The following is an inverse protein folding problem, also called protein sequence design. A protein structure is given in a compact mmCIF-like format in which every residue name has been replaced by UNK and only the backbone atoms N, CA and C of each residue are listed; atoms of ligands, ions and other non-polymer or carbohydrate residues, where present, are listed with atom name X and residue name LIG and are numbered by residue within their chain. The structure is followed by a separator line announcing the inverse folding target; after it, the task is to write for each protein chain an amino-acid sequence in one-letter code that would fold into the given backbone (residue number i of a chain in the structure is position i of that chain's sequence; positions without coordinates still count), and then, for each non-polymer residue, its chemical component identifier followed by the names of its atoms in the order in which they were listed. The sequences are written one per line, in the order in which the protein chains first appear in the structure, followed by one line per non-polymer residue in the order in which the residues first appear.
data_IF_317634341453
#
_entry.id   IF_317634341453
#
_cell.length_a   1.000
_cell.length_b   1.000
_cell.length_c   1.000
_cell.angle_alpha   90.00
_cell.angle_beta   90.00
_cell.angle_gamma   90.00
#
_symmetry.space_group_name_H-M   'P 1'
#
loop_
_entity.id
_entity.type
_entity.pdbx_description
1 polymer ?
#
# COMPACT_ATOMS: atom_id res chain seq x y z
N UNK A 1 -24.91 5.38 -5.20
CA UNK A 1 -24.20 5.19 -5.89
C UNK A 1 -23.28 6.46 -6.13
N UNK A 2 -24.04 7.57 -6.45
CA UNK A 2 -23.67 8.87 -6.72
C UNK A 2 -23.01 9.36 -5.50
N UNK A 3 -24.06 9.13 -3.84
CA UNK A 3 -23.39 9.84 -2.75
C UNK A 3 -21.87 8.90 -2.11
N UNK A 4 -21.72 7.73 -2.74
CA UNK A 4 -20.65 6.97 -2.40
C UNK A 4 -19.40 7.27 -3.24
N UNK A 5 -19.59 7.67 -4.50
CA UNK A 5 -18.81 8.15 -5.35
C UNK A 5 -18.45 9.42 -4.88
N UNK A 6 -19.21 10.33 -4.60
CA UNK A 6 -18.96 12.33 -4.03
C UNK A 6 -17.85 11.97 -2.88
N UNK A 7 -18.57 11.00 -2.06
CA UNK A 7 -17.79 10.94 -0.32
C UNK A 7 -16.24 10.14 -1.20
N UNK A 8 -15.91 9.39 -1.82
CA UNK A 8 -15.15 8.78 -2.31
C UNK A 8 -14.23 9.86 -2.42
N UNK A 9 -14.77 10.93 -3.89
CA UNK A 9 -14.14 11.94 -4.13
C UNK A 9 -13.37 12.62 -3.13
N UNK A 10 -14.35 13.35 -2.23
CA UNK A 10 -14.12 14.60 -1.27
C UNK A 10 -13.33 14.16 -0.22
N UNK A 11 -13.62 13.06 0.02
CA UNK A 11 -12.66 12.38 1.26
C UNK A 11 -11.35 12.13 0.83
N UNK A 12 -11.05 11.06 -0.47
CA UNK A 12 -10.15 11.12 -1.04
C UNK A 12 -9.04 12.72 -1.28
N UNK A 13 -9.83 13.44 -2.22
CA UNK A 13 -9.41 14.90 -2.15
C UNK A 13 -8.49 15.78 -0.70
N UNK A 14 -9.77 15.13 0.52
CA UNK A 14 -9.50 16.15 1.86
C UNK A 14 -8.31 15.50 2.30
N UNK A 15 -7.90 13.61 2.29
CA UNK A 15 -6.84 13.11 2.68
C UNK A 15 -5.59 13.21 2.04
N UNK A 16 -5.56 13.33 0.65
CA UNK A 16 -4.49 13.54 0.06
C UNK A 16 -3.52 14.58 0.34
N UNK A 17 -3.63 15.50 0.35
CA UNK A 17 -2.60 16.82 1.12
C UNK A 17 -1.32 15.85 2.18
N UNK A 18 -2.08 15.49 2.98
CA UNK A 18 -1.24 14.26 3.91
C UNK A 18 -0.78 13.27 3.33
N UNK A 19 -1.57 12.73 3.02
CA UNK A 19 -0.57 11.44 2.41
C UNK A 19 0.68 11.76 1.58
N UNK A 20 0.51 12.83 0.96
CA UNK A 20 1.45 13.16 -0.15
C UNK A 20 2.41 13.69 0.57
N UNK A 21 2.55 14.44 1.74
CA UNK A 21 3.37 14.91 3.11
C UNK A 21 4.21 13.81 3.14
N UNK A 22 3.25 12.36 3.62
CA UNK A 22 3.80 11.06 4.13
C UNK A 22 4.71 10.53 3.08
N UNK A 23 4.43 10.60 2.18
CA UNK A 23 5.23 9.43 0.81
C UNK A 23 6.72 10.58 0.39
N UNK A 24 6.63 11.94 0.66
CA UNK A 24 8.20 12.49 0.73
C UNK A 24 8.84 12.60 1.85
N UNK A 25 8.08 11.99 3.08
CA UNK A 25 8.69 12.07 4.89
C UNK A 25 9.38 11.01 4.81
N UNK A 26 8.88 9.74 4.32
CA UNK A 26 9.50 7.84 4.16
C UNK A 26 9.97 7.77 2.95
N UNK A 27 9.97 8.58 1.84
CA UNK A 27 10.68 8.23 0.60
C UNK A 27 12.52 8.39 0.82
N UNK A 28 12.89 7.98 1.65
CA UNK A 28 14.34 8.05 2.10
C UNK A 28 15.39 7.01 2.19
N UNK A 29 16.55 6.95 1.27
CA UNK A 29 17.15 6.21 1.32
C UNK A 29 17.23 5.38 2.66
N UNK A 30 17.81 4.22 3.11
CA UNK A 30 17.95 3.54 4.20
C UNK A 30 19.01 3.81 5.09
N UNK A 31 19.28 4.11 6.44
CA UNK A 31 19.87 4.63 7.18
C UNK A 31 19.70 6.34 7.27
N UNK A 32 18.82 6.84 6.32
CA UNK A 32 18.62 8.36 6.27
C UNK A 32 17.43 8.61 7.28
N UNK A 33 18.01 9.76 7.63
CA UNK A 33 16.60 10.77 8.79
C UNK A 33 15.45 10.58 7.88
N UNK A 34 14.46 10.87 8.46
CA UNK A 34 13.30 11.22 7.80
C UNK A 34 13.23 12.80 6.79
N UNK A 35 12.56 12.56 5.83
CA UNK A 35 12.86 13.87 5.13
C UNK A 35 11.72 14.84 5.69
N UNK A 36 12.24 16.26 6.88
CA UNK A 36 11.37 16.54 7.12
C UNK A 36 11.73 18.30 6.40
N UNK A 37 12.89 18.34 5.58
CA UNK A 37 13.62 19.56 5.69
C UNK A 37 13.81 19.21 3.46
N UNK A 38 14.03 20.03 2.73
CA UNK A 38 14.12 19.96 1.30
C UNK A 38 15.48 19.64 1.43
N UNK A 39 15.87 18.97 0.85
CA UNK A 39 17.51 18.54 0.80
C UNK A 39 18.21 19.63 -0.48
N UNK A 40 17.60 20.46 -1.35
CA UNK A 40 18.33 21.30 -2.15
C UNK A 40 18.38 22.80 -1.48
N UNK A 41 17.61 23.12 -0.69
CA UNK A 41 17.17 24.56 -0.11
C UNK A 41 17.05 24.51 1.10
N UNK A 42 16.56 23.51 2.28
CA UNK A 42 16.72 23.38 3.95
C UNK A 42 15.34 23.97 4.32
N UNK A 43 14.86 24.31 3.03
CA UNK A 43 13.13 24.72 4.26
C UNK A 43 12.69 23.68 4.55
N UNK A 44 12.07 23.87 5.79
CA UNK A 44 11.18 22.84 6.45
C UNK A 44 10.09 22.75 5.60
N UNK A 45 9.42 21.75 5.48
CA UNK A 45 8.22 20.77 4.57
C UNK A 45 7.19 20.76 5.74
N UNK A 46 6.00 21.20 5.81
CA UNK A 46 4.75 21.55 6.71
C UNK A 46 3.92 20.89 5.35
N UNK A 47 4.33 20.51 4.74
CA UNK A 47 3.33 20.21 3.66
C UNK A 47 4.05 20.56 1.77
N UNK A 48 3.38 19.16 1.50
CA UNK A 48 3.90 19.82 -0.44
C UNK A 48 2.25 20.41 -1.16
N UNK A 49 2.74 21.14 -1.98
CA UNK A 49 1.77 21.45 -2.66
C UNK A 49 1.45 19.93 -3.96
N UNK A 50 0.43 20.41 -4.76
CA UNK A 50 -0.33 19.07 -5.89
C UNK A 50 0.91 19.02 -6.67
N UNK A 51 1.82 20.08 -7.03
CA UNK A 51 2.61 19.67 -8.22
C UNK A 51 4.07 18.93 -7.79
N UNK A 52 4.06 18.26 -6.35
CA UNK A 52 4.85 17.73 -5.95
C UNK A 52 6.28 17.79 -5.39
N UNK A 53 6.46 19.67 -5.61
CA UNK A 53 7.92 20.11 -5.56
C UNK A 53 7.70 20.90 -4.24
N UNK A 54 9.12 21.68 -4.11
CA UNK A 54 9.10 22.08 -3.10
C UNK A 54 8.36 23.83 -3.25
N UNK A 55 7.69 24.27 -2.22
CA UNK A 55 7.45 25.72 -2.65
C UNK A 55 8.69 26.74 -2.79
N UNK A 56 10.15 26.17 -1.74
CA UNK A 56 11.17 27.26 -2.08
C UNK A 56 11.73 27.20 -3.48
N UNK A 57 12.14 26.53 -3.98
CA UNK A 57 13.40 25.96 -5.47
C UNK A 57 12.59 25.20 -6.14
N UNK A 58 11.07 24.92 -6.08
CA UNK A 58 11.22 24.25 -7.03
C UNK A 58 11.45 22.99 -7.47
N UNK A 59 12.64 22.15 -6.63
CA UNK A 59 13.28 20.84 -6.46
C UNK A 59 11.88 19.84 -6.51
N UNK A 60 11.67 19.21 -7.52
CA UNK A 60 10.93 17.50 -7.55
C UNK A 60 11.33 16.78 -6.43
N UNK A 61 10.26 16.91 -4.87
CA UNK A 61 10.55 16.26 -4.13
C UNK A 61 9.36 14.73 -3.61
N UNK A 62 8.44 14.84 -4.58
CA UNK A 62 7.56 13.70 -4.20
C UNK A 62 7.26 13.19 -5.88
N UNK A 63 6.08 12.36 -6.32
CA UNK A 63 5.39 11.49 -7.23
C UNK A 63 4.97 13.26 -8.07
N UNK A 64 4.36 12.30 -9.39
CA UNK A 64 3.79 13.68 -10.38
C UNK A 64 2.91 14.27 -9.78
N UNK A 65 2.37 15.34 -10.54
CA UNK A 65 1.59 16.28 -9.79
C UNK A 65 0.27 15.74 -10.20
N UNK A 66 -0.33 15.59 -9.14
CA UNK A 66 -2.04 15.10 -8.39
C UNK A 66 -2.07 13.66 -8.83
N UNK A 67 -0.67 12.89 -8.36
CA UNK A 67 -1.00 11.50 -8.96
C UNK A 67 -1.47 10.85 -7.37
N UNK A 68 -0.82 11.24 -6.87
CA UNK A 68 -1.40 10.71 -4.99
C UNK A 68 -2.89 10.99 -4.86
N UNK A 69 -3.73 12.16 -5.64
CA UNK A 69 -4.89 12.92 -5.47
C UNK A 69 -5.60 11.68 -6.43
N UNK A 70 -4.95 10.87 -7.44
CA UNK A 70 -5.91 10.56 -8.38
C UNK A 70 -5.76 9.27 -7.76
N UNK A 71 -4.80 8.41 -7.62
CA UNK A 71 -5.00 6.99 -6.53
C UNK A 71 -5.75 7.38 -5.83
N UNK A 72 -5.64 8.23 -4.43
CA UNK A 72 -6.33 8.31 -3.75
C UNK A 72 -7.80 8.43 -3.45
N UNK A 73 -8.00 8.81 -4.71
CA UNK A 73 -9.73 9.40 -4.79
C UNK A 73 -10.26 8.18 -5.90
N UNK A 74 -9.33 7.36 -6.67
CA UNK A 74 -9.31 5.88 -7.26
C UNK A 74 -9.44 5.18 -6.02
N UNK A 75 -8.51 4.79 -5.59
CA UNK A 75 -8.61 3.43 -4.38
C UNK A 75 -9.72 3.83 -3.31
N UNK A 76 -10.22 4.72 -2.78
CA UNK A 76 -11.46 5.27 -2.07
C UNK A 76 -12.51 4.89 -2.72
N UNK A 77 -12.78 5.34 -4.00
CA UNK A 77 -14.24 4.67 -4.97
C UNK A 77 -13.91 3.71 -4.93
N UNK A 78 -13.32 2.27 -5.43
CA UNK A 78 -13.33 1.06 -5.49
C UNK A 78 -13.04 0.40 -3.81
N UNK A 79 -12.81 1.30 -3.32
CA UNK A 79 -13.25 0.83 -1.64
C UNK A 79 -14.60 0.82 -1.28
N UNK A 80 -15.20 2.06 -1.39
CA UNK A 80 -16.68 2.39 -1.52
C UNK A 80 -17.41 1.81 -2.41
N UNK A 81 -16.89 1.43 -3.35
CA UNK A 81 -18.03 0.65 -4.24
C UNK A 81 -18.19 -1.22 -4.02
N UNK A 82 -16.70 -1.69 -3.77
CA UNK A 82 -16.78 -2.93 -2.98
C UNK A 82 -17.29 -3.50 -2.03
N UNK A 83 -17.32 -2.77 -0.48
CA UNK A 83 -17.93 -2.52 -0.04
C UNK A 83 -19.30 -2.54 0.75
N UNK A 84 -19.69 -4.19 0.99
CA UNK A 84 -20.80 -4.15 2.18
C UNK A 84 -20.60 -2.84 2.97
N UNK A 85 -21.45 -2.10 3.73
CA UNK A 85 -21.05 -0.69 4.79
C UNK A 85 -20.56 -1.23 5.71
N UNK A 86 -20.29 -2.44 6.25
CA UNK A 86 -19.48 -3.21 7.51
C UNK A 86 -18.35 -2.93 7.13
N UNK A 87 -17.55 -3.32 5.39
CA UNK A 87 -16.52 -3.42 5.32
C UNK A 87 -15.73 -2.07 4.86
N UNK A 88 -16.73 -1.06 4.57
CA UNK A 88 -15.79 0.14 4.04
C UNK A 88 -15.01 0.73 4.84
N UNK A 89 -15.17 1.00 6.24
CA UNK A 89 -14.12 1.30 7.43
C UNK A 89 -12.60 1.03 6.91
N UNK A 90 -12.54 -0.89 6.79
CA UNK A 90 -11.56 -1.46 6.72
C UNK A 90 -10.35 -1.06 5.84
N UNK A 91 -11.73 -1.53 4.43
CA UNK A 91 -10.79 -0.85 3.34
C UNK A 91 -10.22 0.46 3.01
N UNK A 92 -11.20 1.47 3.80
CA UNK A 92 -10.97 3.60 3.78
C UNK A 92 -9.57 2.92 4.66
N UNK A 93 -9.64 2.14 5.74
CA UNK A 93 -8.42 2.17 6.47
C UNK A 93 -7.34 1.73 5.77
N UNK A 94 -7.36 0.79 4.88
CA UNK A 94 -6.28 -0.07 4.25
C UNK A 94 -5.84 1.32 3.08
N UNK A 95 -6.49 1.69 2.31
CA UNK A 95 -6.40 2.68 1.73
C UNK A 95 -5.48 4.14 1.95
N UNK A 96 -5.51 4.64 2.76
CA UNK A 96 -4.84 5.60 3.15
C UNK A 96 -3.69 5.16 3.51
N UNK A 97 -3.15 4.31 4.07
CA UNK A 97 -1.52 4.05 4.44
C UNK A 97 -0.99 3.16 3.11
N UNK A 98 -1.85 2.35 2.78
CA UNK A 98 -1.39 1.88 1.62
C UNK A 98 -1.59 2.49 0.14
N UNK A 99 -1.91 3.75 0.08
CA UNK A 99 -1.06 4.74 -0.88
C UNK A 99 0.05 4.93 -0.41
N UNK A 100 0.47 5.51 0.64
CA UNK A 100 1.27 6.08 0.69
C UNK A 100 2.85 4.92 0.96
N UNK A 101 2.78 3.44 1.47
CA UNK A 101 3.23 2.24 1.28
C UNK A 101 3.72 2.03 -0.12
N UNK A 102 2.84 1.93 -0.99
CA UNK A 102 2.85 1.94 -2.29
C UNK A 102 3.30 3.17 -3.14
N UNK A 103 3.44 4.39 -3.06
CA UNK A 103 4.55 4.87 -3.27
C UNK A 103 6.09 5.32 -2.60
N UNK A 104 5.47 5.07 -1.67
CA UNK A 104 6.79 5.03 -1.06
C UNK A 104 7.83 3.45 -1.48
N UNK A 105 7.18 2.62 -1.72
CA UNK A 105 7.59 1.25 -2.21
C UNK A 105 8.35 1.28 -3.78
N UNK A 106 7.45 1.88 -4.33
CA UNK A 106 7.47 2.04 -6.07
C UNK A 106 8.99 3.12 -6.16
N UNK A 107 9.24 4.28 -4.87
CA UNK A 107 10.36 4.99 -5.40
C UNK A 107 11.41 4.45 -4.72
N UNK A 108 11.59 4.29 -3.45
CA UNK A 108 12.72 3.62 -3.21
C UNK A 108 12.81 2.20 -2.17
N UNK A 109 11.82 1.88 -2.77
CA UNK A 109 11.96 0.04 -3.01
C UNK A 109 12.05 -0.48 -1.13
N UNK A 110 11.55 0.62 -0.14
CA UNK A 110 11.23 -0.25 0.79
C UNK A 110 9.84 0.59 1.80
N UNK A 111 9.47 -0.32 2.27
CA UNK A 111 8.28 -0.37 2.99
C UNK A 111 8.78 0.65 4.55
N UNK A 112 8.09 1.52 4.86
CA UNK A 112 8.28 2.12 6.28
C UNK A 112 7.82 1.19 7.49
N UNK A 113 8.55 0.48 7.89
CA UNK A 113 8.29 -0.31 9.00
C UNK A 113 7.08 0.29 9.90
N UNK A 114 7.34 1.63 10.83
CA UNK A 114 6.28 1.70 11.31
C UNK A 114 4.57 2.50 11.09
N UNK A 115 4.60 2.09 9.26
CA UNK A 115 3.46 2.61 8.77
C UNK A 115 2.78 0.82 8.43
N UNK A 116 3.50 0.16 7.88
CA UNK A 116 3.33 -1.15 7.61
C UNK A 116 2.53 -1.77 8.71
N UNK A 117 3.27 -1.93 10.07
CA UNK A 117 2.57 -1.61 11.30
C UNK A 117 1.43 -0.85 11.71
N UNK A 118 1.67 -0.16 11.67
CA UNK A 118 0.52 1.18 11.87
C UNK A 118 -1.26 -0.04 10.87
N UNK A 119 -0.69 0.17 9.05
CA UNK A 119 -2.11 -0.30 8.74
C UNK A 119 -1.75 -1.91 9.78
N UNK A 120 -1.21 -2.65 9.80
CA UNK A 120 -1.40 -4.27 10.18
C UNK A 120 -2.49 -3.95 11.65
N UNK A 121 -1.64 -3.16 12.44
CA UNK A 121 -2.56 -3.30 13.42
C UNK A 121 -4.19 -2.52 13.70
N UNK A 122 -4.28 -1.27 13.10
CA UNK A 122 -5.50 -0.70 12.66
C UNK A 122 -6.49 -1.56 12.07
N UNK A 123 -5.70 -2.71 11.26
CA UNK A 123 -6.71 -3.74 10.61
C UNK A 123 -7.25 -4.45 11.42
N UNK A 124 -6.37 -5.31 12.27
CA UNK A 124 -6.47 -6.12 13.24
C UNK A 124 -7.40 -5.34 14.13
N UNK A 125 -7.24 -4.47 14.89
CA UNK A 125 -8.58 -4.01 15.86
C UNK A 125 -9.91 -4.00 14.97
N UNK A 126 -9.90 -3.19 13.90
CA UNK A 126 -11.00 -3.11 12.92
C UNK A 126 -11.77 -4.23 13.11
N UNK A 127 -10.81 -5.04 12.77
CA UNK A 127 -11.76 -6.78 12.61
C UNK A 127 -12.23 -7.40 13.58
N UNK A 128 -11.48 -7.05 14.51
CA UNK A 128 -12.05 -7.22 15.81
C UNK A 128 -13.39 -6.75 16.27
N UNK A 129 -13.25 -5.46 16.20
CA UNK A 129 -14.67 -4.42 16.45
C UNK A 129 -16.13 -5.05 15.53
N UNK A 130 -15.46 -5.04 14.29
CA UNK A 130 -16.37 -5.36 13.03
C UNK A 130 -17.19 -6.42 13.29
N UNK A 131 -16.04 -8.05 13.86
CA UNK A 131 -16.66 -9.26 13.63
C UNK A 131 -17.16 -9.67 15.20
N UNK A 132 -16.86 -9.11 16.07
CA UNK A 132 -17.68 -8.99 17.40
C UNK A 132 -18.96 -8.18 17.59
N UNK A 133 -18.85 -7.32 16.71
CA UNK A 133 -20.09 -6.23 16.20
C UNK A 133 -21.78 -7.32 15.97
N UNK A 134 -20.88 -7.87 14.51
CA UNK A 134 -21.57 -8.63 13.69
C UNK A 134 -21.90 -9.65 14.15
N UNK A 135 -21.35 -10.39 15.77
CA UNK A 135 -21.68 -12.02 16.72
C UNK A 135 -21.14 -13.24 15.35
N UNK A 136 -19.89 -12.59 14.59
CA UNK A 136 -18.91 -13.50 14.08
C UNK A 136 -17.44 -14.34 13.98
N UNK A 137 -17.42 -14.34 15.21
CA UNK A 137 -16.24 -14.56 15.65
C UNK A 137 -15.08 -15.64 15.35
N UNK A 138 -15.69 -16.63 14.96
CA UNK A 138 -14.98 -18.03 14.03
C UNK A 138 -14.38 -17.64 12.55
N UNK A 139 -14.73 -15.89 12.12
CA UNK A 139 -14.21 -15.61 11.09
C UNK A 139 -12.82 -14.73 11.84
N UNK A 140 -12.55 -14.56 12.82
CA UNK A 140 -11.28 -13.69 13.21
C UNK A 140 -10.46 -14.64 13.19
N UNK A 141 -10.52 -16.00 13.64
CA UNK A 141 -9.25 -17.38 13.51
C UNK A 141 -9.22 -16.95 11.95
N UNK A 142 -10.00 -17.73 11.31
CA UNK A 142 -9.94 -17.43 9.52
C UNK A 142 -8.82 -16.07 9.34
N UNK A 143 -9.02 -15.12 9.38
CA UNK A 143 -8.62 -14.23 9.57
C UNK A 143 -6.73 -14.19 10.24
N UNK A 144 -6.92 -14.77 11.05
CA UNK A 144 -5.12 -14.66 12.01
C UNK A 144 -5.07 -16.08 11.01
N UNK A 145 -5.45 -16.86 10.56
CA UNK A 145 -4.61 -18.38 10.19
C UNK A 145 -4.40 -17.72 8.25
N UNK A 146 -4.98 -16.91 7.87
CA UNK A 146 -4.84 -16.32 6.52
C UNK A 146 -3.28 -15.62 6.48
N UNK A 147 -3.71 -14.35 7.48
CA UNK A 147 -2.37 -13.58 8.07
C UNK A 147 -1.25 -13.97 8.24
N UNK A 148 -1.55 -15.19 9.25
CA UNK A 148 0.04 -16.03 9.22
C UNK A 148 0.67 -16.83 8.24
N UNK A 149 -0.24 -17.30 7.16
CA UNK A 149 0.12 -17.90 6.16
C UNK A 149 0.78 -16.84 5.63
N UNK A 150 0.05 -15.35 5.11
CA UNK A 150 0.84 -14.51 4.10
C UNK A 150 2.13 -14.35 4.91
N UNK A 151 2.18 -13.82 5.98
CA UNK A 151 3.55 -13.83 6.60
C UNK A 151 4.79 -14.65 6.22
N UNK A 152 4.53 -16.05 6.54
CA UNK A 152 5.42 -16.78 6.28
C UNK A 152 6.34 -17.15 5.00
N UNK A 153 4.33 -17.15 4.22
CA UNK A 153 5.24 -16.79 2.63
C UNK A 153 6.30 -15.91 2.32
N UNK A 154 6.05 -14.59 2.93
CA UNK A 154 6.75 -13.36 2.37
C UNK A 154 8.15 -12.94 3.55
N UNK A 155 8.20 -14.03 4.58
CA UNK A 155 9.11 -14.29 5.71
C UNK A 155 9.97 -15.10 5.19
N UNK A 156 9.57 -16.18 4.70
CA UNK A 156 11.18 -17.19 3.32
C UNK A 156 11.68 -16.48 2.94
N UNK A 157 11.13 -15.50 1.51
CA UNK A 157 12.38 -14.63 0.68
C UNK A 157 13.21 -13.43 1.64
N UNK A 158 12.71 -13.01 2.50
CA UNK A 158 13.19 -12.07 3.78
C UNK A 158 14.66 -12.41 4.38
N UNK A 159 14.42 -13.77 4.50
CA UNK A 159 15.41 -14.54 5.37
C UNK A 159 16.67 -14.31 3.98
N UNK A 160 16.64 -14.70 2.45
CA UNK A 160 17.80 -14.79 1.79
C UNK A 160 17.58 -13.35 1.27
N UNK A 161 17.23 -12.43 1.67
CA UNK A 161 17.60 -11.16 1.77
C UNK A 161 17.07 -10.54 0.22
N UNK A 162 15.83 -11.37 -0.18
CA UNK A 162 15.20 -10.64 -1.06
C UNK A 162 14.07 -9.84 -1.43
N UNK A 163 13.57 -9.76 0.41
CA UNK A 163 12.62 -8.68 0.64
C UNK A 163 12.87 -8.58 1.84
N UNK A 164 12.25 -6.93 2.31
CA UNK A 164 12.54 -6.31 3.77
C UNK A 164 11.10 -7.08 4.87
N UNK A 165 11.48 -6.73 6.14
CA UNK A 165 10.91 -7.02 6.82
C UNK A 165 9.29 -6.07 7.01
N UNK A 166 9.24 -5.17 6.20
CA UNK A 166 8.48 -4.41 6.13
C UNK A 166 6.65 -5.26 4.74
N UNK A 167 7.05 -5.92 4.15
CA UNK A 167 6.97 -6.72 3.25
C UNK A 167 5.89 -7.60 4.36
N UNK A 168 6.69 -8.29 4.79
CA UNK A 168 6.17 -9.73 5.68
C UNK A 168 5.03 -8.86 6.70
N UNK A 169 5.17 -7.27 7.17
CA UNK A 169 3.80 -6.74 8.16
C UNK A 169 2.82 -6.23 7.33
N UNK A 170 3.70 -6.04 5.71
CA UNK A 170 2.14 -5.49 5.00
C UNK A 170 1.22 -6.57 4.50
N UNK A 171 2.09 -8.27 4.00
CA UNK A 171 1.09 -8.84 3.87
C UNK A 171 0.48 -9.88 5.21
N UNK A 172 0.82 -9.81 6.28
CA UNK A 172 -0.06 -10.27 7.96
C UNK A 172 -1.00 -9.53 7.41
N UNK A 173 -0.82 -7.94 7.74
CA UNK A 173 -2.35 -6.69 7.42
C UNK A 173 -3.11 -7.37 6.78
N UNK A 174 -2.24 -7.47 5.02
CA UNK A 174 -3.71 -7.65 4.09
C UNK A 174 -3.69 -8.97 4.18
N UNK A 175 -3.28 -10.21 4.78
CA UNK A 175 -3.33 -11.37 4.81
C UNK A 175 -4.67 -11.37 5.64
N UNK A 176 -4.97 -11.15 6.72
CA UNK A 176 -6.18 -10.87 7.88
C UNK A 176 -7.26 -9.89 6.97
N UNK A 177 -7.22 -9.17 6.40
CA UNK A 177 -8.09 -8.62 5.59
C UNK A 177 -8.85 -9.27 4.13
N UNK A 178 -7.98 -10.00 3.66
CA UNK A 178 -8.57 -11.20 2.88
C UNK A 178 -9.05 -12.67 3.68
N UNK A 179 -8.46 -13.06 5.01
CA UNK A 179 -9.21 -14.35 5.45
C UNK A 179 -10.58 -13.42 5.56
N UNK A 180 -11.27 -12.28 5.94
CA UNK A 180 -12.65 -11.55 6.38
C UNK A 180 -13.36 -12.46 4.75
N UNK A 181 -13.03 -12.15 3.66
CA UNK A 181 -13.83 -12.97 2.35
C UNK A 181 -13.74 -14.15 2.27
N UNK A 182 -12.78 -14.88 3.10
CA UNK A 182 -11.73 -16.23 2.93
C UNK A 182 -11.04 -16.51 2.26
N UNK A 183 -10.59 -17.96 2.12
CA UNK A 183 -9.67 -18.94 1.70
C UNK A 183 -9.68 -18.42 0.31
N UNK A 184 -10.44 -18.60 -0.72
CA UNK A 184 -11.05 -18.00 -2.28
C UNK A 184 -10.30 -16.79 -2.52
N UNK A 185 -10.61 -15.88 -1.15
CA UNK A 185 -10.03 -14.61 -1.68
C UNK A 185 -8.63 -14.33 -1.50
N UNK A 186 -8.34 -14.98 -0.49
CA UNK A 186 -6.83 -15.02 0.10
C UNK A 186 -5.58 -15.60 -0.93
N UNK A 187 -6.13 -16.70 -1.72
CA UNK A 187 -5.58 -17.16 -2.75
C UNK A 187 -5.19 -15.97 -3.85
N UNK A 188 -6.75 -15.76 -4.19
CA UNK A 188 -6.32 -14.87 -5.48
C UNK A 188 -5.77 -13.82 -4.89
N UNK A 189 -5.95 -12.88 -4.55
CA UNK A 189 -5.14 -11.85 -4.03
C UNK A 189 -3.59 -12.23 -4.12
N UNK A 190 -3.41 -12.76 -3.48
CA UNK A 190 -1.79 -13.39 -3.57
C UNK A 190 -1.47 -13.50 -4.28
N UNK A 191 -2.00 -14.56 -5.51
CA UNK A 191 -1.80 -14.83 -7.06
C UNK A 191 -1.65 -13.51 -7.77
N UNK A 192 -2.91 -12.70 -7.86
CA UNK A 192 -2.86 -11.72 -8.36
C UNK A 192 -1.81 -10.80 -8.05
N UNK A 193 -0.87 -10.71 -6.72
CA UNK A 193 -0.07 -10.02 -6.69
C UNK A 193 1.01 -10.52 -7.16
N UNK A 194 1.62 -12.02 -7.10
CA UNK A 194 2.50 -12.62 -7.56
C UNK A 194 2.71 -12.36 -8.88
N UNK A 195 1.70 -12.40 -9.58
CA UNK A 195 1.13 -12.90 -11.31
C UNK A 195 2.01 -11.30 -11.74
N UNK A 196 1.26 -9.99 -11.13
CA UNK A 196 1.41 -8.96 -11.39
C UNK A 196 2.88 -8.29 -11.19
N UNK A 197 3.79 -8.99 -10.11
CA UNK A 197 5.15 -8.61 -9.59
C UNK A 197 6.30 -9.38 -10.62
N UNK A 198 5.44 -10.76 -10.99
CA UNK A 198 5.99 -11.24 -11.98
C UNK A 198 6.41 -11.06 -13.27
N UNK A 199 5.28 -10.26 -13.52
CA UNK A 199 5.01 -9.62 -15.00
C UNK A 199 5.88 -8.44 -14.90
N UNK A 200 5.80 -7.81 -13.78
CA UNK A 200 6.74 -6.43 -13.90
C UNK A 200 8.16 -6.87 -14.09
N UNK A 201 8.68 -7.92 -13.29
CA UNK A 201 10.18 -8.27 -13.58
C UNK A 201 10.66 -8.89 -15.03
N UNK A 202 9.48 -9.60 -15.45
CA UNK A 202 9.76 -9.85 -17.22
C UNK A 202 9.94 -9.05 -17.99
N UNK A 203 8.88 -7.59 -18.15
CA UNK A 203 8.97 -6.45 -18.58
C UNK A 203 10.14 -6.13 -18.28
N UNK A 204 10.68 -5.57 -17.07
CA UNK A 204 11.84 -4.94 -17.18
C UNK A 204 12.96 -6.00 -17.20
N UNK A 205 13.15 -6.95 -17.41
CA UNK A 205 14.23 -7.75 -17.87
C UNK A 205 14.10 -7.71 -18.99
N UNK A 206 13.11 -7.81 -20.11
CA UNK A 206 13.20 -7.44 -21.54
C UNK A 206 13.41 -6.26 -21.49
N UNK A 207 12.86 -5.44 -21.03
CA UNK A 207 13.14 -3.67 -21.41
C UNK A 207 15.21 -3.47 -21.07
N UNK A 208 15.19 -4.07 -20.02
CA UNK A 208 17.04 -4.30 -19.80
C UNK A 208 17.81 -4.83 -20.71
N UNK A 209 16.95 -6.31 -21.58
CA UNK A 209 17.88 -6.65 -22.39
C UNK A 209 18.23 -6.26 -23.58
N UNK A 210 16.58 -5.68 -24.37
CA UNK A 210 16.87 -4.68 -25.40
C UNK A 210 17.59 -3.77 -25.28
N UNK A 211 17.88 -3.24 -24.47
CA UNK A 211 18.42 -1.68 -24.19
C UNK A 211 20.22 -2.04 -23.78
N UNK A 212 20.16 -3.79 -23.70
CA UNK A 212 21.91 -4.28 -23.87
C UNK A 212 22.54 -3.72 -22.64
N UNK A 213 21.39 -3.74 -21.74
CA UNK A 213 21.51 -3.09 -20.24
C UNK A 213 21.71 -4.24 -18.98
N UNK A 214 22.70 -4.52 -18.31
CA UNK A 214 23.13 -5.88 -17.00
C UNK A 214 21.68 -5.89 -16.48
N UNK A 215 20.83 -6.97 -16.42
CA UNK A 215 19.76 -7.19 -15.31
C UNK A 215 20.26 -6.52 -13.63
N UNK A 216 20.77 -5.90 -13.45
CA UNK A 216 21.04 -5.52 -12.07
C UNK A 216 20.20 -4.87 -10.84
N UNK A 217 20.25 -5.27 -10.07
CA UNK A 217 18.50 -4.89 -8.78
C UNK A 217 17.73 -5.22 -9.14
N UNK A 218 17.42 -6.13 -9.11
CA UNK A 218 15.79 -6.71 -9.21
C UNK A 218 15.18 -6.65 -7.97
N UNK A 219 15.44 -5.82 -6.95
CA UNK A 219 14.50 -5.56 -5.81
C UNK A 219 13.36 -5.07 -6.79
N UNK A 220 11.66 -6.00 -6.29
CA UNK A 220 10.88 -5.99 -6.76
C UNK A 220 9.73 -4.83 -5.77
N UNK A 221 9.52 -3.92 -5.98
CA UNK A 221 8.60 -3.34 -5.27
C UNK A 221 7.04 -3.71 -4.86
N UNK A 222 7.80 -4.81 -4.06
CA UNK A 222 6.12 -5.84 -3.85
C UNK A 222 4.53 -5.28 -2.61
N UNK A 223 5.35 -4.01 -2.89
CA UNK A 223 4.41 -3.76 -1.88
C UNK A 223 3.03 -3.01 -2.52
N UNK A 224 2.79 -2.22 -3.75
CA UNK A 224 2.19 -1.70 -4.56
C UNK A 224 1.18 -3.09 -5.28
N UNK A 225 2.03 -4.25 -5.54
CA UNK A 225 1.73 -5.45 -6.47
C UNK A 225 0.55 -6.34 -5.00
N UNK A 226 1.10 -6.30 -3.89
CA UNK A 226 0.21 -7.15 -2.53
C UNK A 226 -1.09 -6.42 -2.54
N UNK A 227 -0.82 -4.56 -2.50
CA UNK A 227 -2.16 -3.66 -2.49
C UNK A 227 -2.60 -3.79 -3.43
N UNK A 228 -2.69 -3.93 -4.89
CA UNK A 228 -3.32 -3.81 -6.16
C UNK A 228 -3.72 -5.54 -5.78
N UNK A 229 -3.29 -6.61 -5.97
CA UNK A 229 -3.99 -7.75 -5.63
C UNK A 229 -5.05 -7.83 -4.82
N UNK A 230 -4.64 -7.45 -3.06
CA UNK A 230 -5.73 -7.33 -2.32
C UNK A 230 -7.08 -6.86 -2.87
N UNK A 231 -6.58 -5.35 -3.44
CA UNK A 231 -8.34 -4.87 -4.11
C UNK A 231 -8.64 -5.31 -4.86
N UNK A 232 -8.14 -6.05 -6.12
CA UNK A 232 -8.67 -7.11 -7.19
C UNK A 232 -9.64 -8.40 -6.41
N UNK A 233 -8.70 -8.80 -5.79
CA UNK A 233 -9.57 -9.90 -4.66
C UNK A 233 -10.85 -9.82 -4.19
N UNK A 234 -10.46 -8.47 -3.19
CA UNK A 234 -12.01 -7.48 -3.02
C UNK A 234 -12.75 -7.73 -3.99
N UNK A 235 -12.76 -6.96 -4.99
CA UNK A 235 -13.39 -6.65 -6.20
C UNK A 235 -13.95 -7.58 -6.57
N UNK A 236 -13.41 -8.58 -6.68
CA UNK A 236 -14.19 -10.17 -7.29
C UNK A 236 -15.10 -11.02 -6.77
N UNK A 237 -15.23 -10.47 -5.19
CA UNK A 237 -16.10 -11.10 -4.53
C UNK A 237 -17.45 -10.48 -4.24
#
# INVERSE_FOLDING_TARGET
MIAAVLGAVLGGLLVAPALRGLVVRYAVPEGGPWCTRCPACERRLRGLPPGGRCPGCRERLGPGAWQVEAVTVAVAAAALSAAHPADAVLLLWAAGPGVVLGFTDARVRRLPYPLSWALAAGLAALLVVVELAAGSPGVLLRCLLVALVAAALFELPGWIGLMGPGDTVLALGLGALLGRYGWSAAFTGLFAASVLAGLWAVVRAVAALARRRPVRGLELPMGPFLLLGTLAAVLLQ
#
